data_IF_397495737728
#
_entry.id   IF_397495737728
#
_cell.length_a   1.000
_cell.length_b   1.000
_cell.length_c   1.000
_cell.angle_alpha   90.00
_cell.angle_beta   90.00
_cell.angle_gamma   90.00
#
_symmetry.space_group_name_H-M   'P 1'
#
loop_
_entity.id
_entity.type
_entity.pdbx_description
1 polymer ?
#
# COMPACT_ATOMS: atom_id res chain seq x y z
N UNK A 1 -14.24 -10.48 18.24
CA UNK A 1 -13.58 -9.31 17.33
C UNK A 1 -12.69 -9.39 16.71
N UNK A 2 -12.48 -9.81 15.69
CA UNK A 2 -11.00 -9.85 15.42
C UNK A 2 -9.66 -9.45 15.93
N UNK A 3 -8.59 -9.68 15.23
CA UNK A 3 -7.89 -8.72 15.56
C UNK A 3 -7.34 -8.28 14.09
N UNK A 4 -7.20 -6.75 14.43
CA UNK A 4 -6.44 -6.05 13.03
C UNK A 4 -5.73 -6.50 12.36
N UNK A 5 -5.49 -6.66 11.14
CA UNK A 5 -4.49 -7.51 10.67
C UNK A 5 -3.37 -6.10 10.65
N UNK A 6 -1.84 -6.67 10.61
CA UNK A 6 -0.65 -5.77 10.80
C UNK A 6 -0.73 -4.43 9.27
N UNK A 7 -0.80 -5.09 8.28
CA UNK A 7 -1.49 -4.39 7.02
C UNK A 7 -1.99 -3.30 7.37
N UNK A 8 -2.99 -3.46 7.67
CA UNK A 8 -4.14 -2.21 8.26
C UNK A 8 -3.95 -1.36 9.24
N UNK A 9 -3.32 -2.13 10.22
CA UNK A 9 -2.72 -1.15 11.56
C UNK A 9 -1.44 0.08 10.81
N UNK A 10 -0.58 -0.29 9.91
CA UNK A 10 0.36 0.41 9.31
C UNK A 10 0.02 1.16 8.18
N UNK A 11 -0.98 1.07 7.34
CA UNK A 11 -1.92 1.62 6.50
C UNK A 11 -2.64 3.08 7.29
N UNK A 12 -3.34 2.91 8.52
CA UNK A 12 -4.05 3.61 9.30
C UNK A 12 -3.06 4.46 9.93
N UNK A 13 -1.73 3.91 10.28
CA UNK A 13 -0.58 4.42 11.03
C UNK A 13 0.38 6.15 9.66
N UNK A 14 0.18 5.85 8.34
CA UNK A 14 1.03 6.30 7.19
C UNK A 14 -0.07 6.87 6.93
N UNK A 15 -1.52 7.02 6.84
CA UNK A 15 -2.68 7.97 6.63
C UNK A 15 -2.65 9.00 7.76
N UNK A 16 -2.24 8.38 8.55
CA UNK A 16 -2.67 9.76 10.12
C UNK A 16 -1.66 10.66 10.19
N UNK A 17 -0.25 10.11 9.17
CA UNK A 17 0.90 11.08 9.17
C UNK A 17 0.26 12.17 7.88
N UNK A 18 -1.08 12.66 7.18
CA UNK A 18 -1.23 13.35 6.05
C UNK A 18 -1.07 14.90 6.86
N UNK A 19 -0.13 16.07 5.99
CA UNK A 19 -0.22 17.29 6.60
C UNK A 19 -1.47 18.14 5.50
N UNK A 20 -1.68 19.15 6.37
CA UNK A 20 -2.70 20.17 5.87
C UNK A 20 -2.91 19.95 4.55
N UNK A 21 -4.36 19.61 3.71
CA UNK A 21 -4.16 20.05 2.33
C UNK A 21 -3.67 18.62 1.62
N UNK A 22 -3.50 17.35 1.83
CA UNK A 22 -2.54 16.30 1.18
C UNK A 22 -4.10 15.58 1.36
N UNK A 23 -4.02 14.52 0.38
CA UNK A 23 -4.97 13.63 0.24
C UNK A 23 -3.95 12.54 0.03
N UNK A 24 -4.38 11.39 0.81
CA UNK A 24 -3.21 10.14 1.24
C UNK A 24 -3.82 8.47 1.45
N UNK A 25 -3.86 7.76 0.18
CA UNK A 25 -3.87 6.79 -0.18
C UNK A 25 -2.50 5.54 0.63
N UNK A 26 -3.08 4.66 1.20
CA UNK A 26 -2.07 3.53 0.90
C UNK A 26 -3.10 1.94 1.32
N UNK A 27 -1.66 1.31 0.50
CA UNK A 27 -2.10 -0.01 0.16
C UNK A 27 -0.96 -0.40 0.80
N UNK A 28 -1.31 -1.49 1.82
CA UNK A 28 -0.75 -2.61 2.25
C UNK A 28 -1.27 -3.99 2.00
N UNK A 29 -0.35 -4.82 2.18
CA UNK A 29 -0.25 -6.66 1.95
C UNK A 29 0.76 -7.53 2.22
N UNK A 30 0.07 -8.67 2.66
CA UNK A 30 1.28 -9.31 2.62
C UNK A 30 0.71 -10.95 2.71
N UNK A 31 1.53 -11.47 2.16
CA UNK A 31 1.15 -13.00 1.11
C UNK A 31 2.14 -14.52 1.63
N UNK A 32 1.84 -15.07 1.92
CA UNK A 32 2.79 -16.10 1.96
C UNK A 32 2.28 -17.39 0.75
N UNK A 33 3.73 -17.79 0.38
CA UNK A 33 3.04 -18.81 -0.75
C UNK A 33 3.49 -20.03 -0.58
N UNK A 34 3.34 -21.05 -0.73
CA UNK A 34 3.85 -22.72 -0.81
C UNK A 34 3.90 -23.05 -2.09
N UNK A 35 4.78 -23.24 -2.31
CA UNK A 35 5.18 -24.27 -3.96
C UNK A 35 5.65 -25.35 -4.03
N UNK A 36 5.05 -26.77 -4.07
CA UNK A 36 5.18 -28.33 -4.19
C UNK A 36 5.71 -28.60 -5.51
N UNK A 37 6.74 -28.94 -6.19
CA UNK A 37 6.97 -29.82 -7.35
C UNK A 37 7.18 -31.24 -7.07
N UNK A 38 6.36 -32.01 -7.57
CA UNK A 38 6.73 -33.91 -7.38
C UNK A 38 6.86 -33.87 -8.65
N UNK A 39 7.66 -35.64 -8.90
CA UNK A 39 8.26 -35.92 -9.66
C UNK A 39 8.17 -37.38 -9.57
N UNK A 40 8.00 -38.21 -10.31
CA UNK A 40 7.84 -40.01 -10.16
C UNK A 40 7.37 -40.28 -8.46
N UNK A 41 6.89 -39.80 -8.09
CA UNK A 41 5.85 -39.86 -6.78
C UNK A 41 6.82 -39.20 -5.78
N UNK A 42 7.72 -38.59 -5.89
CA UNK A 42 8.94 -38.42 -5.38
C UNK A 42 9.05 -36.81 -5.41
N UNK A 43 9.09 -35.94 -3.92
CA UNK A 43 9.23 -34.09 -3.59
C UNK A 43 10.06 -34.09 -4.64
N UNK A 44 10.31 -33.01 -5.75
CA UNK A 44 11.79 -32.62 -6.31
C UNK A 44 11.96 -31.18 -5.69
N UNK A 45 11.01 -30.79 -4.89
CA UNK A 45 11.20 -28.98 -4.91
C UNK A 45 10.24 -28.47 -3.59
N UNK A 46 10.72 -28.20 -2.91
CA UNK A 46 9.51 -27.15 -1.79
C UNK A 46 10.11 -26.10 -1.35
N UNK A 47 9.10 -24.66 -2.10
CA UNK A 47 9.50 -23.61 -1.82
C UNK A 47 8.52 -22.76 -1.01
N UNK A 48 9.20 -22.12 0.54
CA UNK A 48 8.09 -21.34 0.88
C UNK A 48 8.61 -19.99 0.93
N UNK A 49 7.72 -18.98 0.50
CA UNK A 49 8.18 -17.78 0.27
C UNK A 49 7.14 -16.84 1.12
N UNK A 50 7.46 -15.64 1.74
CA UNK A 50 6.89 -14.68 2.48
C UNK A 50 6.84 -13.15 1.57
N UNK A 51 5.54 -12.67 1.75
CA UNK A 51 5.92 -11.06 0.29
C UNK A 51 5.49 -10.62 1.37
N UNK A 52 5.74 -9.22 1.63
CA UNK A 52 4.78 -8.03 2.53
C UNK A 52 5.20 -6.71 1.32
N UNK A 53 4.21 -5.58 1.32
CA UNK A 53 4.24 -4.74 0.05
C UNK A 53 3.44 -3.85 0.68
N UNK A 54 3.84 -2.49 0.77
CA UNK A 54 2.84 -1.07 1.11
C UNK A 54 3.50 -0.29 -0.06
N UNK A 55 2.71 0.63 -0.21
CA UNK A 55 2.12 1.59 -1.39
C UNK A 55 1.82 3.13 -0.81
N UNK A 56 2.01 4.14 -1.28
CA UNK A 56 1.69 5.36 -0.69
C UNK A 56 1.72 6.22 -2.06
N UNK A 57 -0.13 6.93 -1.85
CA UNK A 57 0.21 8.16 -2.83
C UNK A 57 -0.13 9.26 -1.93
N UNK A 58 0.42 10.43 -2.26
CA UNK A 58 -0.18 11.44 -1.67
C UNK A 58 -0.82 12.36 -3.06
N UNK A 59 -1.59 13.14 -2.86
CA UNK A 59 -1.96 14.50 -3.83
C UNK A 59 -2.00 15.30 -2.80
N UNK A 60 -1.39 16.56 -3.43
CA UNK A 60 -2.03 17.67 -3.40
C UNK A 60 -1.95 18.99 -4.59
N UNK A 61 -2.20 19.82 -4.14
CA UNK A 61 -2.72 20.74 -5.49
C UNK A 61 -2.73 20.32 -7.16
N UNK A 62 -3.56 19.62 -6.94
CA UNK A 62 -3.48 18.60 -8.64
C UNK A 62 -2.04 17.72 -8.56
N UNK A 63 -0.96 17.88 -8.26
CA UNK A 63 -0.28 16.87 -8.38
C UNK A 63 -0.06 15.93 -7.36
N UNK A 64 0.08 14.81 -8.13
CA UNK A 64 0.34 13.29 -6.99
C UNK A 64 1.73 12.77 -7.28
N UNK A 65 1.90 11.95 -6.45
CA UNK A 65 3.12 11.10 -5.99
C UNK A 65 3.55 10.02 -5.27
N UNK A 66 3.69 8.94 -5.96
CA UNK A 66 3.96 7.61 -5.68
C UNK A 66 4.80 7.15 -4.86
N UNK A 67 5.42 6.10 -3.77
CA UNK A 67 6.08 5.35 -3.28
C UNK A 67 5.57 4.08 -2.62
N UNK A 68 6.39 3.24 -3.21
CA UNK A 68 6.30 1.71 -2.46
C UNK A 68 7.45 1.31 -2.02
N UNK A 69 7.15 0.22 -1.20
CA UNK A 69 8.58 -0.78 -0.25
C UNK A 69 7.78 -2.40 -0.77
N UNK A 70 9.14 -3.26 -0.46
CA UNK A 70 8.49 -4.34 0.00
C UNK A 70 8.94 -4.55 1.10
N UNK A 71 9.76 -4.30 2.08
CA UNK A 71 9.93 -4.32 3.84
C UNK A 71 8.78 -3.30 4.49
N UNK A 72 8.44 -3.73 5.40
CA UNK A 72 7.39 -3.01 6.72
C UNK A 72 8.65 -2.59 7.93
N UNK A 73 10.26 -2.50 7.63
CA UNK A 73 11.15 -2.25 8.74
C UNK A 73 11.18 -0.71 8.68
N UNK A 74 10.41 -0.27 9.90
CA UNK A 74 10.60 1.26 10.49
C UNK A 74 11.80 2.01 9.94
N UNK A 75 12.49 1.61 9.39
CA UNK A 75 13.43 2.87 8.78
C UNK A 75 12.66 3.27 7.21
N UNK A 76 12.34 2.10 6.38
CA UNK A 76 11.61 2.06 5.21
C UNK A 76 10.75 2.95 5.32
N UNK A 77 9.77 2.38 6.47
CA UNK A 77 8.18 2.63 6.41
C UNK A 77 7.99 4.31 6.77
N UNK A 78 9.68 4.76 7.75
CA UNK A 78 9.61 6.55 7.85
C UNK A 78 9.78 7.53 6.50
N UNK A 79 10.86 6.43 5.55
CA UNK A 79 10.77 7.51 4.63
C UNK A 79 10.07 7.87 3.35
N UNK A 80 9.17 6.48 3.46
CA UNK A 80 8.13 6.23 2.55
C UNK A 80 7.42 7.29 2.09
N UNK A 81 6.60 7.78 2.82
CA UNK A 81 5.45 9.41 2.61
C UNK A 81 6.39 10.22 2.36
N UNK A 82 7.54 10.76 2.71
CA UNK A 82 8.57 11.93 2.11
C UNK A 82 9.40 11.28 0.77
N UNK A 83 9.22 9.79 0.37
CA UNK A 83 9.53 10.17 -1.07
C UNK A 83 8.06 10.25 -1.65
N UNK A 84 7.48 9.92 -1.77
CA UNK A 84 5.96 10.22 -2.26
C UNK A 84 5.60 11.61 -2.69
N UNK A 85 5.91 12.34 -1.18
CA UNK A 85 5.98 13.37 -2.05
C UNK A 85 7.43 14.54 -2.22
N UNK A 86 7.60 13.80 -2.61
CA UNK A 86 9.03 14.62 -3.71
C UNK A 86 9.35 13.79 -4.65
N UNK A 87 8.13 13.05 -4.84
CA UNK A 87 8.30 12.16 -6.38
C UNK A 87 6.77 13.19 -6.87
N UNK A 88 6.11 13.56 -5.68
CA UNK A 88 4.95 14.87 -5.97
C UNK A 88 5.32 16.27 -6.59
N UNK A 89 6.54 16.63 -6.12
CA UNK A 89 6.68 17.64 -6.54
C UNK A 89 7.28 18.03 -7.99
N UNK A 90 7.71 17.08 -8.42
CA UNK A 90 7.86 16.75 -10.19
C UNK A 90 6.61 16.76 -11.20
N UNK A 91 5.50 16.03 -10.64
CA UNK A 91 4.17 15.84 -11.52
C UNK A 91 3.65 16.91 -12.07
N UNK A 92 3.28 16.74 -13.06
CA UNK A 92 2.39 18.53 -13.71
C UNK A 92 0.73 18.59 -12.80
N UNK A 93 0.51 19.87 -12.48
CA UNK A 93 -0.64 19.49 -12.00
C UNK A 93 -2.18 19.12 -13.23
N UNK A 94 -2.82 18.29 -12.12
CA UNK A 94 -4.22 18.27 -13.12
C UNK A 94 -5.33 17.92 -12.33
N UNK A 95 -6.49 19.14 -12.64
CA UNK A 95 -7.67 19.39 -12.02
C UNK A 95 -8.32 18.07 -11.47
N UNK A 96 -8.12 16.72 -12.49
CA UNK A 96 -8.64 15.38 -12.17
C UNK A 96 -8.23 14.49 -11.25
N UNK A 97 -7.06 15.04 -10.64
CA UNK A 97 -6.61 14.44 -9.74
C UNK A 97 -6.75 14.76 -8.16
N UNK A 98 -7.54 13.40 -7.93
CA UNK A 98 -7.67 13.22 -6.50
C UNK A 98 -7.85 12.00 -5.81
N UNK A 99 -8.53 11.91 -4.49
CA UNK A 99 -9.42 10.51 -4.65
C UNK A 99 -10.77 10.80 -4.49
N UNK A 100 -11.87 9.96 -4.39
CA UNK A 100 -13.35 9.94 -4.32
C UNK A 100 -13.64 10.72 -3.44
N UNK A 101 -14.59 11.58 -3.16
CA UNK A 101 -15.33 11.82 -2.51
C UNK A 101 -16.39 11.10 -1.76
N UNK A 102 -17.02 10.89 -0.63
CA UNK A 102 -18.01 10.23 -0.43
C UNK A 102 -19.42 10.50 -0.74
N UNK A 103 -20.39 10.36 -1.80
CA UNK A 103 -21.27 10.36 -2.62
C UNK A 103 -22.11 10.14 -1.82
N UNK A 104 -22.10 9.49 0.04
CA UNK A 104 -23.30 8.83 0.39
C UNK A 104 -23.56 7.24 0.50
N UNK A 105 -23.26 7.02 -0.55
CA UNK A 105 -23.32 5.82 -0.85
C UNK A 105 -22.47 4.62 0.04
N UNK A 106 -22.76 3.56 0.69
CA UNK A 106 -22.16 2.60 1.73
C UNK A 106 -21.13 1.94 0.60
N UNK A 107 -19.49 2.12 0.78
CA UNK A 107 -19.26 0.92 -0.21
C UNK A 107 -19.50 -0.15 -0.27
N UNK A 108 -19.47 -0.96 -1.43
CA UNK A 108 -19.25 -2.19 -1.20
C UNK A 108 -18.09 -3.15 -0.81
N UNK A 109 -18.55 -4.15 -0.16
CA UNK A 109 -17.70 -5.02 0.34
C UNK A 109 -16.89 -5.65 -0.96
N UNK A 110 -15.82 -5.11 -1.60
CA UNK A 110 -14.95 -5.95 -2.83
C UNK A 110 -13.73 -6.17 -1.92
N UNK A 111 -13.00 -7.25 -2.28
CA UNK A 111 -11.60 -7.55 -2.29
C UNK A 111 -10.87 -6.87 -3.56
N UNK A 112 -9.80 -6.11 -2.86
CA UNK A 112 -9.19 -4.95 -3.81
C UNK A 112 -8.12 -6.51 -4.34
N UNK A 113 -8.05 -7.26 -4.13
CA UNK A 113 -7.14 -8.48 -4.08
C UNK A 113 -7.43 -9.85 -5.08
#
# INVERSE_FOLDING_TARGET
MGEIPESRRLARELVSRAEVGEQVEVCAGSSVRTEIRVYDGDVESLTVAESRGVGVRVIRDGREGLAHAGSWDPDVIDTLLAEARDNMSFAEPDERVGLAEPDGVDAADIDPW
#
